data_IF_274222219367
#
_entry.id   IF_274222219367
#
_cell.length_a   1.000
_cell.length_b   1.000
_cell.length_c   1.000
_cell.angle_alpha   90.00
_cell.angle_beta   90.00
_cell.angle_gamma   90.00
#
_symmetry.space_group_name_H-M   'P 1'
#
loop_
_entity.id
_entity.type
_entity.pdbx_description
1 polymer ?
#
# COMPACT_ATOMS: atom_id res chain seq x y z
N UNK A 1 3.92 9.21 10.06
CA UNK A 1 3.06 8.73 10.35
C UNK A 1 2.90 7.26 9.51
N UNK A 2 2.73 5.86 9.59
CA UNK A 2 3.01 4.97 9.08
C UNK A 2 1.29 4.49 8.27
N UNK A 3 0.39 5.64 8.38
CA UNK A 3 -0.71 5.35 8.62
C UNK A 3 -1.08 4.99 6.82
N UNK A 4 -2.24 3.70 6.59
CA UNK A 4 -2.58 3.63 4.92
C UNK A 4 -1.05 3.44 4.15
N UNK A 5 -0.12 2.82 4.83
CA UNK A 5 0.82 2.12 4.17
C UNK A 5 0.87 0.72 3.30
N UNK A 6 1.21 0.24 2.42
CA UNK A 6 1.37 -1.16 2.24
C UNK A 6 2.14 -2.11 3.45
N UNK A 7 1.96 -2.85 3.56
CA UNK A 7 2.67 -3.75 4.39
C UNK A 7 3.54 -5.17 3.72
N UNK A 8 4.28 -5.91 4.17
CA UNK A 8 4.59 -7.09 3.47
C UNK A 8 4.45 -8.04 4.28
N UNK A 9 3.76 -9.30 4.74
CA UNK A 9 3.48 -10.61 5.04
C UNK A 9 4.05 -12.13 4.04
N UNK A 10 4.95 -12.19 4.90
CA UNK A 10 5.14 -13.89 4.65
C UNK A 10 5.36 -14.92 5.62
N UNK A 11 5.59 -16.12 4.64
CA UNK A 11 5.46 -17.14 5.75
C UNK A 11 6.86 -17.98 5.33
N UNK A 12 8.06 -17.54 5.24
CA UNK A 12 9.52 -17.71 5.31
C UNK A 12 10.09 -17.18 6.08
N UNK A 13 10.28 -15.77 6.30
CA UNK A 13 11.33 -15.18 7.47
C UNK A 13 11.04 -13.75 7.87
N UNK A 14 11.19 -13.29 8.81
CA UNK A 14 11.18 -11.93 9.12
C UNK A 14 12.14 -11.04 7.98
N UNK A 15 11.60 -9.76 7.45
CA UNK A 15 11.99 -9.02 6.91
C UNK A 15 12.65 -7.59 7.56
N UNK A 16 13.83 -7.55 7.70
CA UNK A 16 14.45 -6.11 8.08
C UNK A 16 15.04 -5.29 7.39
N UNK A 17 15.68 -5.76 6.56
CA UNK A 17 15.97 -5.18 5.66
C UNK A 17 16.33 -5.40 4.13
N UNK A 18 16.45 -4.95 3.30
CA UNK A 18 16.66 -4.76 1.69
C UNK A 18 17.01 -6.64 1.22
N UNK A 19 18.34 -7.14 1.65
CA UNK A 19 18.26 -8.25 1.64
C UNK A 19 17.57 -9.61 1.97
N UNK A 20 16.69 -9.33 2.83
CA UNK A 20 15.71 -10.53 3.39
C UNK A 20 14.65 -10.73 2.29
N UNK A 21 14.55 -9.47 1.91
CA UNK A 21 13.36 -9.45 0.39
C UNK A 21 13.67 -10.74 -0.69
N UNK A 22 15.19 -11.55 -0.45
CA UNK A 22 15.95 -11.61 -1.97
C UNK A 22 15.09 -13.14 -2.23
N UNK A 23 14.37 -13.29 -3.54
CA UNK A 23 13.70 -14.54 -3.45
C UNK A 23 12.48 -14.96 -2.92
N UNK A 24 12.00 -14.01 -2.38
CA UNK A 24 10.54 -14.15 -2.03
C UNK A 24 9.90 -14.34 -3.22
N UNK A 25 8.44 -14.68 -3.01
CA UNK A 25 7.86 -14.67 -4.29
C UNK A 25 6.30 -13.97 -3.31
N UNK A 26 6.13 -12.79 -3.61
CA UNK A 26 5.49 -12.13 -3.15
C UNK A 26 4.61 -11.92 -4.08
N UNK A 27 3.21 -11.93 -3.76
CA UNK A 27 1.57 -11.70 -4.19
C UNK A 27 1.58 -9.83 -4.13
N UNK A 28 0.91 -9.28 -5.10
CA UNK A 28 0.25 -8.11 -5.01
C UNK A 28 -0.70 -8.00 -6.27
N UNK A 29 -1.67 -6.68 -5.83
CA UNK A 29 -2.82 -7.18 -5.81
C UNK A 29 -3.25 -6.13 -7.77
N UNK A 30 -2.16 -6.13 -8.42
CA UNK A 30 -1.56 -5.23 -9.96
C UNK A 30 -1.12 -4.07 -9.71
N UNK A 31 -1.50 -3.20 -10.53
CA UNK A 31 -0.88 -1.83 -10.73
C UNK A 31 0.57 -1.83 -11.15
N UNK A 32 1.24 -0.59 -11.38
CA UNK A 32 2.35 -0.08 -12.49
C UNK A 32 3.54 -0.38 -11.16
N UNK A 33 3.12 -0.12 -9.89
CA UNK A 33 4.20 0.31 -8.78
C UNK A 33 4.39 -0.93 -8.06
N UNK A 34 4.26 -1.88 -7.84
CA UNK A 34 4.07 -3.05 -7.18
C UNK A 34 4.64 -3.94 -7.14
N UNK A 35 4.97 -4.42 -8.68
CA UNK A 35 5.89 -5.38 -9.16
C UNK A 35 7.20 -4.78 -9.33
N UNK A 36 7.17 -3.29 -9.65
CA UNK A 36 8.62 -2.95 -9.74
C UNK A 36 8.98 -2.84 -8.21
N UNK A 37 8.71 -2.36 -7.11
CA UNK A 37 9.18 -2.17 -5.82
C UNK A 37 9.55 -3.36 -5.58
N UNK A 38 8.85 -4.66 -5.62
CA UNK A 38 8.96 -5.85 -5.15
C UNK A 38 10.25 -6.05 -5.72
N UNK A 39 10.06 -6.20 -7.20
CA UNK A 39 11.39 -6.34 -7.63
C UNK A 39 12.91 -6.12 -8.01
N UNK A 40 12.75 -4.39 -7.50
CA UNK A 40 13.79 -3.74 -6.97
C UNK A 40 14.41 -3.73 -5.59
N UNK A 41 13.58 -4.72 -5.03
CA UNK A 41 14.46 -5.33 -3.38
C UNK A 41 14.62 -6.39 -3.39
N UNK A 42 14.70 -7.27 -4.93
CA UNK A 42 14.98 -8.79 -5.24
C UNK A 42 14.19 -9.65 -5.07
N UNK A 43 12.95 -9.46 -4.80
CA UNK A 43 11.70 -10.40 -4.32
C UNK A 43 10.90 -10.56 -6.23
N UNK A 44 10.57 -11.60 -6.35
CA UNK A 44 9.84 -12.18 -7.26
C UNK A 44 7.95 -11.15 -7.32
N UNK A 45 7.43 -10.50 -7.96
CA UNK A 45 6.42 -10.11 -8.29
C UNK A 45 5.35 -11.20 -8.80
N UNK A 46 4.65 -10.96 -7.98
CA UNK A 46 3.57 -11.96 -8.71
C UNK A 46 1.96 -11.22 -8.68
N UNK A 47 0.75 -10.93 -9.73
CA UNK A 47 -0.69 -10.74 -9.33
C UNK A 47 -1.44 -11.73 -9.29
N UNK A 48 -1.78 -12.33 -8.57
CA UNK A 48 -2.84 -12.56 -8.10
C UNK A 48 -4.24 -11.84 -7.49
N UNK A 49 -5.32 -12.33 -8.25
CA UNK A 49 -6.88 -11.61 -7.39
C UNK A 49 -6.59 -12.03 -5.98
N UNK A 50 -7.66 -10.68 -4.97
CA UNK A 50 -7.65 -11.17 -4.00
C UNK A 50 -8.38 -12.43 -3.32
N UNK A 51 -9.25 -13.05 -4.02
CA UNK A 51 -10.16 -13.81 -4.03
C UNK A 51 -8.96 -15.85 -3.90
N UNK A 52 -8.40 -15.34 -4.60
CA UNK A 52 -7.12 -16.16 -4.59
C UNK A 52 -5.83 -16.48 -3.79
N UNK A 53 -5.94 -15.41 -3.37
CA UNK A 53 -4.64 -15.38 -2.15
C UNK A 53 -4.50 -16.24 -0.96
N UNK A 54 -5.41 -16.46 -0.21
CA UNK A 54 -5.50 -17.92 0.68
C UNK A 54 -5.51 -19.14 0.27
N UNK A 55 -5.70 -19.65 -1.18
CA UNK A 55 -5.21 -21.03 -1.53
C UNK A 55 -3.93 -20.64 -1.93
N UNK A 56 -3.12 -19.38 -2.65
CA UNK A 56 -1.92 -19.35 -3.68
C UNK A 56 -0.95 -18.86 -2.30
N UNK A 57 -1.46 -18.46 -1.07
CA UNK A 57 -0.44 -18.70 -0.15
C UNK A 57 -0.51 -20.08 0.73
N UNK A 58 -1.62 -20.73 0.61
CA UNK A 58 -1.12 -22.38 1.44
C UNK A 58 -0.84 -23.05 0.31
N UNK A 59 -1.08 -23.27 -0.69
CA UNK A 59 -0.01 -24.24 -1.94
C UNK A 59 1.67 -23.75 -2.12
N UNK A 60 1.74 -22.80 -1.36
CA UNK A 60 3.04 -21.90 -1.68
C UNK A 60 3.36 -21.54 -2.92
N UNK A 61 2.14 -21.51 -4.16
CA UNK A 61 2.36 -20.62 -5.05
C UNK A 61 3.34 -19.13 -5.02
N UNK A 62 2.95 -17.97 -3.58
CA UNK A 62 3.34 -17.34 -3.43
C UNK A 62 4.36 -17.82 -1.86
N UNK A 63 5.19 -16.96 -1.74
CA UNK A 63 5.83 -16.70 0.03
C UNK A 63 4.53 -16.31 0.94
N UNK A 64 4.40 -15.09 0.12
CA UNK A 64 3.66 -13.79 0.63
C UNK A 64 2.86 -12.64 0.29
N UNK A 65 2.93 -11.31 0.35
CA UNK A 65 2.03 -10.89 -0.39
C UNK A 65 2.38 -9.34 0.40
N UNK A 66 1.72 -8.45 -0.44
CA UNK A 66 1.23 -6.75 0.07
C UNK A 66 0.00 -6.53 -0.15
N UNK A 67 -0.10 -5.79 0.91
CA UNK A 67 -1.99 -5.62 1.10
C UNK A 67 -1.78 -4.59 2.36
N UNK A 68 -2.57 -3.58 2.98
CA UNK A 68 -2.88 -2.75 3.59
C UNK A 68 -3.24 -3.59 4.99
N UNK A 69 -3.03 -2.96 6.53
CA UNK A 69 -2.93 -3.81 7.25
C UNK A 69 -4.48 -4.04 7.72
N UNK A 70 -5.48 -3.47 7.43
CA UNK A 70 -6.70 -3.23 7.65
C UNK A 70 -7.19 -4.13 6.42
N UNK A 71 -6.90 -4.19 5.48
CA UNK A 71 -6.96 -5.70 4.21
C UNK A 71 -6.63 -6.74 4.77
N UNK A 72 -5.02 -7.10 5.25
CA UNK A 72 -4.67 -8.13 5.76
C UNK A 72 -5.52 -8.53 6.90
N UNK A 73 -6.42 -7.71 7.87
CA UNK A 73 -6.61 -8.49 9.53
C UNK A 73 -7.67 -9.08 8.62
N UNK A 74 -8.72 -8.24 7.85
CA UNK A 74 -10.07 -8.32 7.65
C UNK A 74 -10.64 -9.71 6.72
N UNK A 75 -9.69 -10.09 5.98
CA UNK A 75 -9.57 -10.79 4.40
C UNK A 75 -8.87 -11.75 5.36
N UNK A 76 -8.31 -11.99 6.80
CA UNK A 76 -7.93 -13.38 7.91
C UNK A 76 -6.49 -13.66 6.53
N UNK A 77 -5.97 -12.79 5.68
CA UNK A 77 -4.54 -13.65 5.35
C UNK A 77 -3.48 -13.04 6.23
N UNK A 78 -3.29 -13.59 7.33
CA UNK A 78 -2.57 -13.94 8.24
C UNK A 78 -1.34 -14.78 7.72
N UNK A 79 -0.13 -14.52 7.95
CA UNK A 79 1.14 -15.00 7.91
C UNK A 79 2.46 -14.99 8.45
N UNK A 80 2.99 -15.95 8.83
CA UNK A 80 3.70 -15.91 9.95
C UNK A 80 4.38 -14.73 10.79
N UNK A 81 5.06 -13.63 9.12
CA UNK A 81 6.04 -12.77 9.39
C UNK A 81 5.20 -11.49 8.81
N UNK A 82 5.08 -10.37 9.25
CA UNK A 82 4.51 -9.18 8.79
C UNK A 82 5.76 -7.91 8.86
N UNK A 83 5.75 -7.21 7.83
CA UNK A 83 6.75 -6.11 7.62
C UNK A 83 5.73 -4.60 7.73
N UNK A 84 6.34 -3.43 8.32
CA UNK A 84 5.69 -2.05 8.35
C UNK A 84 6.79 -1.07 8.42
N UNK A 85 6.88 -0.21 7.56
CA UNK A 85 5.88 -0.08 6.30
C UNK A 85 6.68 -0.57 5.26
N UNK A 86 6.05 -0.77 4.39
CA UNK A 86 6.95 -1.20 2.77
C UNK A 86 6.88 -0.59 1.87
N UNK A 87 5.97 -0.05 0.99
CA UNK A 87 6.39 0.71 -0.42
C UNK A 87 6.04 1.92 -0.37
N UNK A 88 4.12 2.21 -0.41
CA UNK A 88 3.55 3.17 -0.51
C UNK A 88 2.06 3.34 0.43
N UNK A 89 1.72 4.61 0.44
CA UNK A 89 0.33 4.48 1.15
C UNK A 89 -0.85 3.88 -0.10
N UNK A 90 -2.03 3.50 0.22
CA UNK A 90 -2.74 3.52 -0.08
C UNK A 90 -4.20 4.25 -0.65
N UNK A 91 -4.20 4.82 -1.13
CA UNK A 91 -5.84 5.06 -1.61
C UNK A 91 -6.29 5.30 -2.77
N UNK A 92 -7.85 5.13 -2.50
CA UNK A 92 -9.18 5.42 -3.14
C UNK A 92 -9.87 6.67 -3.76
N UNK A 93 -9.69 6.88 -4.68
CA UNK A 93 -10.64 8.32 -4.69
C UNK A 93 -11.81 8.05 -4.99
N UNK A 94 -12.72 8.98 -4.24
CA UNK A 94 -14.22 8.98 -4.33
C UNK A 94 -14.45 9.54 -5.88
N UNK A 95 -15.25 8.91 -6.57
CA UNK A 95 -15.60 8.73 -8.23
C UNK A 95 -17.12 8.72 -8.23
N UNK A 96 -17.03 9.61 -8.64
CA UNK A 96 -19.40 9.76 -9.15
C UNK A 96 -19.27 9.44 -10.94
N UNK A 97 -20.36 9.98 -11.35
CA UNK A 97 -20.18 9.83 -12.59
C UNK A 97 -20.58 11.11 -13.27
N UNK A 98 -19.67 11.65 -14.15
CA UNK A 98 -19.98 13.00 -14.56
C UNK A 98 -21.40 13.93 -14.67
N UNK A 99 -22.21 13.12 -15.30
CA UNK A 99 -23.49 13.50 -16.07
C UNK A 99 -24.42 13.45 -14.61
N UNK A 100 -24.27 12.36 -14.18
CA UNK A 100 -25.02 12.39 -12.82
C UNK A 100 -24.33 13.41 -11.55
N UNK A 101 -23.41 13.88 -11.61
CA UNK A 101 -22.92 15.29 -10.50
C UNK A 101 -23.61 16.57 -11.82
N UNK A 102 -23.09 16.57 -12.82
CA UNK A 102 -23.97 18.06 -13.38
C UNK A 102 -25.24 18.14 -12.93
N UNK A 103 -26.22 17.08 -13.40
CA UNK A 103 -27.53 17.30 -13.00
C UNK A 103 -27.96 17.65 -11.83
N UNK A 104 -27.04 17.41 -10.18
CA UNK A 104 -27.65 17.55 -9.40
C UNK A 104 -27.70 19.10 -9.04
N UNK A 105 -28.25 19.86 -8.39
CA UNK A 105 -28.86 21.11 -7.77
C UNK A 105 -26.94 21.49 -7.55
N UNK A 106 -27.10 23.04 -7.56
CA UNK A 106 -26.11 23.43 -7.18
C UNK A 106 -25.53 23.27 -5.90
N UNK A 107 -26.96 23.65 -4.83
CA UNK A 107 -26.55 23.75 -3.11
C UNK A 107 -26.19 22.19 -3.32
N UNK A 108 -26.54 21.09 -3.82
CA UNK A 108 -26.09 19.24 -3.31
C UNK A 108 -24.35 19.46 -3.61
N UNK A 109 -24.17 19.71 -4.67
CA UNK A 109 -22.72 20.04 -5.23
C UNK A 109 -22.29 20.40 -4.20
N UNK A 110 -22.12 21.62 -3.91
CA UNK A 110 -21.52 22.13 -3.04
C UNK A 110 -21.47 21.76 -1.20
N UNK A 111 -22.84 21.16 -0.98
CA UNK A 111 -22.87 20.23 0.09
C UNK A 111 -22.06 19.04 0.22
N UNK A 112 -21.87 18.57 -0.44
CA UNK A 112 -21.24 17.66 -0.89
C UNK A 112 -19.47 17.40 -0.60
N UNK A 113 -19.02 18.49 -1.53
CA UNK A 113 -17.86 18.99 -1.57
C UNK A 113 -17.31 19.57 -0.70
N UNK A 114 -18.24 20.78 0.27
CA UNK A 114 -17.94 21.57 1.15
C UNK A 114 -18.18 21.00 2.85
N UNK A 115 -18.87 20.30 2.53
CA UNK A 115 -19.13 19.70 3.77
C UNK A 115 -19.19 18.06 4.43
N UNK A 116 -20.08 17.06 3.32
CA UNK A 116 -19.52 15.98 3.35
C UNK A 116 -18.47 15.65 3.17
N UNK A 117 -17.61 15.51 1.92
CA UNK A 117 -16.68 15.05 2.04
C UNK A 117 -15.30 15.40 2.47
N UNK A 118 -15.15 16.31 3.50
CA UNK A 118 -14.30 16.72 4.26
C UNK A 118 -14.27 15.98 5.57
N UNK A 119 -16.01 15.95 6.07
CA UNK A 119 -16.40 15.39 7.47
C UNK A 119 -16.10 13.61 7.20
N UNK A 120 -16.30 13.31 6.15
CA UNK A 120 -16.17 11.79 5.72
C UNK A 120 -14.42 11.36 5.49
N UNK A 121 -13.90 12.48 5.40
CA UNK A 121 -12.12 11.56 4.72
C UNK A 121 -11.50 12.00 6.41
N UNK A 122 -12.03 13.33 7.14
CA UNK A 122 -11.38 13.35 8.48
C UNK A 122 -11.91 11.74 9.43
N UNK A 123 -13.28 11.20 9.44
CA UNK A 123 -14.02 10.17 9.72
C UNK A 123 -13.00 8.81 9.57
N UNK A 124 -12.62 8.83 7.57
CA UNK A 124 -12.20 7.69 7.25
C UNK A 124 -10.69 7.60 7.75
N UNK A 125 -10.45 8.66 7.89
CA UNK A 125 -8.28 8.80 8.30
C UNK A 125 -8.04 8.28 9.73
N UNK A 126 -9.01 8.74 10.66
CA UNK A 126 -9.16 8.40 12.27
C UNK A 126 -9.60 7.30 11.90
N UNK A 127 -10.83 6.54 11.47
CA UNK A 127 -10.73 5.26 11.69
C UNK A 127 -9.73 4.13 11.47
N UNK A 128 -8.71 4.56 10.20
CA UNK A 128 -8.17 3.63 9.17
C UNK A 128 -6.79 3.61 10.54
N UNK A 129 -6.35 5.01 11.38
CA UNK A 129 -5.55 5.12 11.79
C UNK A 129 -5.69 4.59 13.69
N UNK A 130 -6.82 4.25 14.02
CA UNK A 130 -7.71 3.47 15.18
C UNK A 130 -7.26 2.13 14.90
N UNK A 131 -8.23 1.42 13.57
CA UNK A 131 -8.47 -0.07 13.42
C UNK A 131 -6.64 -0.01 13.33
N UNK A 132 -5.45 0.55 12.36
CA UNK A 132 -4.49 -0.11 12.08
C UNK A 132 -3.47 -0.33 13.28
N UNK A 133 -3.76 0.32 14.34
CA UNK A 133 -2.79 0.10 15.73
C UNK A 133 -3.59 -1.45 16.23
N UNK A 134 -4.77 -1.21 16.43
CA UNK A 134 -5.66 -2.43 17.10
C UNK A 134 -5.01 -3.71 16.43
N UNK A 135 -5.17 -3.65 15.26
CA UNK A 135 -5.26 -4.96 14.22
C UNK A 135 -4.01 -5.72 14.40
N UNK A 136 -2.52 -4.46 14.24
CA UNK A 136 -1.37 -4.95 14.62
C UNK A 136 -1.47 -5.80 15.91
N UNK A 137 -1.90 -5.32 17.18
CA UNK A 137 -1.85 -5.46 18.36
C UNK A 137 -2.78 -7.05 18.51
N UNK A 138 -3.60 -7.20 17.54
CA UNK A 138 -4.58 -8.22 17.84
C UNK A 138 -3.60 -9.50 17.01
N UNK A 139 -3.79 -9.22 15.52
CA UNK A 139 -2.89 -10.45 14.82
C UNK A 139 -1.42 -11.29 15.74
N UNK A 140 -0.81 -9.92 16.29
CA UNK A 140 0.54 -10.86 17.13
C UNK A 140 0.25 -11.89 18.32
N UNK A 141 -1.57 -11.95 18.44
CA UNK A 141 -1.89 -12.99 19.41
C UNK A 141 -2.42 -14.33 19.08
N UNK A 142 -2.71 -15.10 20.20
CA UNK A 142 -3.37 -16.61 19.43
C UNK A 142 -4.85 -16.19 18.77
N UNK A 143 -5.14 -16.47 18.06
CA UNK A 143 -4.74 -17.70 17.12
C UNK A 143 -3.51 -17.38 16.33
N UNK A 144 -3.51 -16.40 15.84
CA UNK A 144 -2.98 -16.08 14.75
C UNK A 144 -1.41 -15.96 14.67
N UNK A 145 -1.09 -15.34 16.19
CA UNK A 145 0.71 -15.43 16.50
C UNK A 145 1.66 -14.66 15.30
N UNK A 146 1.29 -13.55 14.59
CA UNK A 146 1.96 -13.07 13.50
C UNK A 146 3.07 -12.26 14.12
N UNK A 147 4.41 -12.56 13.57
CA UNK A 147 5.44 -11.99 14.26
C UNK A 147 5.63 -10.51 13.40
N UNK A 148 5.52 -9.28 13.72
CA UNK A 148 5.64 -8.08 13.86
C UNK A 148 6.93 -7.61 13.52
N UNK A 149 7.57 -7.17 12.30
CA UNK A 149 8.68 -6.17 12.33
C UNK A 149 8.42 -4.83 11.43
N UNK A 150 9.42 -4.05 12.12
CA UNK A 150 9.19 -2.60 11.53
C UNK A 150 10.54 -2.21 11.07
N UNK A 151 10.53 -1.82 9.39
CA UNK A 151 11.68 -1.53 9.15
C UNK A 151 12.15 -0.28 9.82
N UNK A 152 13.89 -0.28 9.56
CA UNK A 152 14.64 1.02 10.44
C UNK A 152 14.71 2.60 9.59
N UNK A 153 14.55 3.22 9.89
CA UNK A 153 14.78 4.35 9.08
C UNK A 153 16.13 4.46 7.80
N UNK A 154 16.36 4.51 8.27
CA UNK A 154 17.94 3.49 7.30
C UNK A 154 17.17 2.78 6.34
N UNK A 155 16.90 1.75 6.65
CA UNK A 155 16.46 0.59 5.78
C UNK A 155 15.47 1.52 4.63
N UNK A 156 14.56 2.53 5.38
CA UNK A 156 13.36 2.69 4.52
C UNK A 156 14.22 4.08 3.29
N UNK A 157 15.08 4.89 4.23
CA UNK A 157 15.78 5.76 3.37
C UNK A 157 16.47 5.26 1.87
N UNK A 158 17.14 3.84 2.31
CA UNK A 158 17.64 3.09 1.39
C UNK A 158 17.42 3.00 0.32
N UNK A 159 15.92 1.51 0.50
CA UNK A 159 15.08 1.63 -0.23
C UNK A 159 14.55 2.77 -1.25
N UNK A 160 14.07 3.86 -0.41
CA UNK A 160 13.73 4.98 -0.69
C UNK A 160 14.99 5.03 -1.78
N UNK A 161 16.11 5.70 -2.12
CA UNK A 161 17.26 5.80 -2.72
C UNK A 161 17.79 5.18 -3.84
N UNK A 162 17.28 4.01 -3.84
CA UNK A 162 17.38 2.66 -4.64
C UNK A 162 15.61 3.01 -5.66
N UNK A 163 14.82 3.08 -5.52
CA UNK A 163 14.01 2.74 -5.91
C UNK A 163 13.16 3.99 -6.52
N UNK A 164 13.38 5.26 -5.47
CA UNK A 164 12.05 6.16 -6.07
C UNK A 164 12.81 7.37 -7.91
N UNK A 165 14.27 7.02 -8.08
CA UNK A 165 14.17 7.33 -9.54
C UNK A 165 13.63 6.50 -10.08
N UNK A 166 13.71 5.16 -10.08
CA UNK A 166 13.10 4.07 -10.92
C UNK A 166 11.56 3.90 -11.14
N UNK A 167 11.02 4.62 -10.46
CA UNK A 167 9.71 4.80 -9.99
C UNK A 167 9.78 5.76 -11.32
N UNK A 168 10.03 7.17 -10.84
CA UNK A 168 9.85 8.18 -11.66
C UNK A 168 10.51 7.84 -13.31
N UNK A 169 11.20 7.19 -13.23
CA UNK A 169 11.55 6.86 -14.73
C UNK A 169 10.30 5.92 -15.67
N UNK A 170 10.05 5.39 -14.78
CA UNK A 170 8.75 4.10 -15.00
C UNK A 170 7.92 5.10 -15.17
N UNK A 171 7.41 5.94 -14.65
CA UNK A 171 6.20 6.52 -14.39
C UNK A 171 5.80 7.43 -15.53
N UNK A 172 6.76 8.45 -15.74
CA UNK A 172 7.33 8.82 -16.66
C UNK A 172 7.08 8.69 -18.11
N UNK A 173 7.98 7.17 -18.48
CA UNK A 173 7.82 6.23 -19.99
C UNK A 173 6.07 5.68 -19.96
N UNK A 174 5.31 5.68 -18.84
CA UNK A 174 4.16 5.21 -18.93
C UNK A 174 3.15 6.74 -19.33
N UNK A 175 3.58 7.24 -18.99
CA UNK A 175 2.59 8.57 -18.88
C UNK A 175 2.75 9.81 -20.05
N UNK A 176 4.44 9.80 -20.04
CA UNK A 176 4.44 11.08 -21.20
C UNK A 176 5.29 11.98 -20.39
N UNK A 177 5.17 13.41 -21.32
CA UNK A 177 5.93 14.55 -20.72
C UNK A 177 4.88 14.67 -19.47
N UNK A 178 4.05 14.38 -19.77
CA UNK A 178 2.28 14.67 -18.73
C UNK A 178 3.02 14.18 -17.18
N UNK A 179 3.80 13.10 -17.32
CA UNK A 179 4.19 12.09 -16.15
C UNK A 179 5.16 12.86 -15.25
N UNK A 180 6.16 13.40 -16.34
CA UNK A 180 7.39 14.44 -15.73
C UNK A 180 6.69 16.24 -14.53
N UNK A 181 5.55 16.64 -15.39
CA UNK A 181 4.85 17.89 -14.64
C UNK A 181 4.40 17.14 -13.63
N UNK A 182 3.41 16.05 -13.34
CA UNK A 182 2.96 15.64 -12.14
C UNK A 182 4.09 15.10 -10.77
N UNK A 183 5.05 14.51 -11.29
CA UNK A 183 6.47 14.37 -10.48
C UNK A 183 6.81 15.53 -9.90
N UNK A 184 7.02 16.59 -10.91
CA UNK A 184 7.58 17.82 -10.20
C UNK A 184 6.61 18.47 -9.48
N UNK A 185 5.16 18.99 -9.73
CA UNK A 185 3.82 19.28 -8.49
C UNK A 185 4.42 18.22 -7.16
N UNK A 186 4.33 16.91 -7.36
CA UNK A 186 4.39 16.48 -6.00
C UNK A 186 5.35 16.70 -5.20
N UNK A 187 6.85 16.92 -6.14
CA UNK A 187 7.88 17.27 -5.46
C UNK A 187 7.77 18.75 -5.26
N UNK A 188 7.15 19.36 -5.65
CA UNK A 188 7.08 21.04 -5.14
C UNK A 188 5.85 20.70 -4.08
N UNK A 189 4.94 19.88 -3.94
CA UNK A 189 3.91 20.07 -2.49
C UNK A 189 4.48 18.94 -1.65
N UNK A 190 5.36 17.88 -1.66
CA UNK A 190 6.33 16.89 -0.72
C UNK A 190 7.86 16.75 -1.07
N UNK A 191 8.34 18.66 -1.00
CA UNK A 191 9.80 18.52 -1.08
C UNK A 191 10.75 17.23 -0.53
N UNK A 192 11.55 16.81 -0.89
CA UNK A 192 12.52 15.41 -1.00
C UNK A 192 13.30 16.26 0.35
N UNK A 193 13.59 16.09 1.81
CA UNK A 193 14.49 16.54 3.06
C UNK A 193 15.50 15.77 2.36
#
# INVERSE_FOLDING_TARGET
TLFGFFVVGNNRRPVEKLEDMKGLKIRHPGGMMGPLYIGEVGASAMTVPGAEVPVALNQGVVDGLVTTIVHYHDARWHTKYLTLPFYCSYSLPFLVNLKWWERLPQEIQQTIEKKVMPELMDFAFKEVAEREKLYVAEIQKPPYNVKVSYLSESEMERWTKIIRPKAFEKFVKAVGSEGQVMIDEVLRLRPIK
#
